data_IF_719811923719
#
_entry.id   IF_719811923719
#
_cell.length_a   1.000
_cell.length_b   1.000
_cell.length_c   1.000
_cell.angle_alpha   90.00
_cell.angle_beta   90.00
_cell.angle_gamma   90.00
#
_symmetry.space_group_name_H-M   'P 1'
#
loop_
_entity.id
_entity.type
_entity.pdbx_description
1 polymer ?
#
# COMPACT_ATOMS: atom_id res chain seq x y z
N UNK A 1 -11.88 -25.02 22.48
CA UNK A 1 -12.10 -24.67 20.79
C UNK A 1 -12.45 -23.43 20.66
N UNK A 2 -11.45 -22.48 21.07
CA UNK A 2 -11.27 -21.18 20.55
C UNK A 2 -9.96 -20.83 20.61
N UNK A 3 -8.79 -20.80 19.63
CA UNK A 3 -7.52 -19.71 19.58
C UNK A 3 -7.15 -19.81 17.85
N UNK A 4 -7.63 -19.16 16.90
CA UNK A 4 -7.59 -18.58 15.75
C UNK A 4 -7.55 -17.30 16.02
N UNK A 5 -6.62 -16.14 16.72
CA UNK A 5 -6.47 -14.97 16.74
C UNK A 5 -5.00 -15.08 17.29
N UNK A 6 -3.77 -15.65 16.63
CA UNK A 6 -2.17 -15.24 16.85
C UNK A 6 -1.83 -14.74 15.48
N UNK A 7 -2.35 -15.33 14.43
CA UNK A 7 -0.95 -15.49 13.20
C UNK A 7 -0.87 -14.23 12.75
N UNK A 8 -2.08 -13.29 12.52
CA UNK A 8 -1.58 -11.91 12.27
C UNK A 8 -0.39 -10.88 12.63
N UNK A 9 -0.15 -11.20 13.72
CA UNK A 9 0.46 -10.40 14.10
C UNK A 9 2.18 -10.63 14.36
N UNK A 10 2.43 -11.77 13.53
CA UNK A 10 3.52 -11.96 12.83
C UNK A 10 3.96 -11.57 11.37
N UNK A 11 3.28 -11.30 11.07
CA UNK A 11 3.83 -10.59 9.51
C UNK A 11 3.32 -9.67 8.99
N UNK A 12 2.63 -8.86 10.05
CA UNK A 12 2.62 -7.37 10.41
C UNK A 12 4.12 -6.75 10.70
N UNK A 13 5.06 -6.75 9.98
CA UNK A 13 5.87 -5.65 9.60
C UNK A 13 5.53 -4.67 10.68
N UNK A 14 5.90 -4.40 11.84
CA UNK A 14 5.43 -3.17 13.12
C UNK A 14 5.86 -1.89 11.83
N UNK A 15 5.46 -1.82 10.82
CA UNK A 15 5.04 -0.60 10.69
C UNK A 15 4.21 0.40 11.31
N UNK A 16 4.51 0.52 12.15
CA UNK A 16 3.68 1.65 13.46
C UNK A 16 4.06 2.93 12.40
N UNK A 17 2.27 3.52 11.86
CA UNK A 17 1.87 4.51 10.97
C UNK A 17 2.98 6.34 11.47
N UNK A 18 3.98 6.00 12.81
CA UNK A 18 4.67 6.78 13.27
C UNK A 18 6.07 6.51 12.84
N UNK A 19 6.92 5.44 12.25
CA UNK A 19 8.41 5.25 12.19
C UNK A 19 8.96 6.20 11.33
N UNK A 20 9.44 7.38 12.10
CA UNK A 20 9.93 8.59 11.41
C UNK A 20 11.41 8.17 10.25
N UNK A 21 11.51 8.62 9.55
CA UNK A 21 12.96 7.72 7.95
C UNK A 21 14.02 7.80 8.80
N UNK A 22 14.37 6.01 8.30
CA UNK A 22 15.37 5.37 9.02
C UNK A 22 15.07 4.15 10.45
N UNK A 23 14.06 4.20 10.67
CA UNK A 23 13.25 3.27 11.54
C UNK A 23 12.77 1.92 10.94
N UNK A 24 13.21 1.98 9.60
CA UNK A 24 12.52 1.03 9.12
C UNK A 24 14.17 0.15 8.25
N UNK A 25 13.88 -1.42 8.53
CA UNK A 25 15.25 -1.96 7.70
C UNK A 25 15.00 -1.20 6.26
N UNK A 26 14.26 -1.36 5.63
CA UNK A 26 14.07 -0.39 4.34
C UNK A 26 14.66 1.17 4.35
N UNK A 27 13.60 2.04 5.32
CA UNK A 27 14.15 2.93 5.07
C UNK A 27 15.79 3.40 5.90
N UNK A 28 16.28 2.22 6.69
CA UNK A 28 17.67 2.44 7.01
C UNK A 28 18.43 2.11 5.96
N UNK A 29 18.25 1.23 5.14
CA UNK A 29 19.36 0.61 3.78
C UNK A 29 18.70 2.26 2.95
N UNK A 30 17.72 2.64 2.56
CA UNK A 30 17.60 3.78 2.08
C UNK A 30 18.28 5.27 2.08
N UNK A 31 18.39 5.32 3.47
CA UNK A 31 19.20 6.19 4.06
C UNK A 31 20.73 6.08 3.67
N UNK A 32 20.90 5.07 3.85
CA UNK A 32 22.35 4.90 3.52
C UNK A 32 22.73 4.66 2.08
N UNK A 33 21.50 4.63 1.12
CA UNK A 33 22.16 4.81 -0.10
C UNK A 33 22.11 6.25 -0.91
N UNK A 34 20.63 7.11 -0.50
CA UNK A 34 20.87 8.34 -0.88
C UNK A 34 20.52 9.53 0.41
N UNK A 35 20.90 9.96 1.64
CA UNK A 35 20.79 10.39 2.15
C UNK A 35 21.74 12.30 2.02
N UNK A 36 22.92 11.48 1.47
CA UNK A 36 23.51 12.54 0.96
C UNK A 36 24.59 11.69 0.14
N UNK A 37 24.46 11.77 -1.62
CA UNK A 37 24.97 11.27 -2.78
C UNK A 37 26.39 11.52 -2.58
N UNK A 38 27.05 12.19 -2.30
CA UNK A 38 28.88 12.43 -2.09
C UNK A 38 28.98 12.00 -1.20
N UNK A 39 28.88 11.52 0.36
CA UNK A 39 28.96 11.22 1.62
C UNK A 39 28.87 9.21 1.05
N UNK A 40 27.87 9.15 0.64
CA UNK A 40 27.86 7.17 0.02
C UNK A 40 28.35 7.19 -1.07
N UNK A 41 29.04 7.99 -2.16
CA UNK A 41 29.77 7.91 -3.09
C UNK A 41 31.18 7.58 -2.41
N UNK A 42 31.77 8.26 -1.24
CA UNK A 42 33.07 8.95 -0.71
C UNK A 42 33.41 7.66 -0.13
N UNK A 43 31.92 6.72 0.99
CA UNK A 43 32.33 6.05 1.61
C UNK A 43 32.77 4.44 1.04
N UNK A 44 31.70 4.26 -0.09
CA UNK A 44 31.93 3.44 -1.05
C UNK A 44 33.44 3.05 -2.06
N UNK A 45 33.83 4.70 -2.52
CA UNK A 45 34.96 4.95 -3.25
C UNK A 45 36.65 4.42 -1.88
N UNK A 46 36.43 4.70 -1.28
CA UNK A 46 37.38 4.92 -0.08
C UNK A 46 37.78 3.18 0.20
N UNK A 47 36.63 2.61 0.07
CA UNK A 47 36.42 0.77 0.42
C UNK A 47 36.40 0.53 2.10
N UNK A 48 35.22 1.74 2.57
CA UNK A 48 35.04 1.46 3.62
C UNK A 48 34.50 0.16 4.02
N UNK A 49 35.17 -0.65 4.59
CA UNK A 49 34.55 -2.17 4.86
C UNK A 49 33.72 -2.55 5.74
N UNK A 50 33.45 -1.88 6.83
CA UNK A 50 32.46 -1.75 7.69
C UNK A 50 30.65 -1.01 6.88
N UNK A 51 30.87 0.22 6.46
CA UNK A 51 29.58 0.92 5.90
C UNK A 51 29.19 -0.46 4.92
N UNK A 52 30.26 -1.22 3.76
CA UNK A 52 29.77 -2.01 3.18
C UNK A 52 29.25 -3.30 3.76
N UNK A 53 29.58 -3.97 4.66
CA UNK A 53 29.08 -4.97 5.54
C UNK A 53 28.46 -4.83 5.93
N UNK A 54 27.73 -3.56 6.49
CA UNK A 54 26.14 -2.83 7.63
C UNK A 54 24.91 -2.69 6.17
N UNK A 55 25.84 -1.86 4.53
CA UNK A 55 24.52 -2.16 3.62
C UNK A 55 23.89 -3.64 2.97
N UNK A 56 25.26 -4.34 3.12
CA UNK A 56 25.28 -6.05 3.05
C UNK A 56 24.06 -6.66 3.48
N UNK A 57 24.41 -6.23 4.69
CA UNK A 57 23.79 -7.46 6.21
C UNK A 57 22.12 -5.96 6.31
N UNK A 58 22.00 -5.60 5.49
CA UNK A 58 20.22 -4.63 5.71
C UNK A 58 19.66 -5.37 4.98
N UNK A 59 20.14 -5.02 3.25
CA UNK A 59 19.82 -6.36 2.04
C UNK A 59 19.75 -7.38 2.16
N UNK A 60 20.65 -8.08 3.25
CA UNK A 60 20.27 -9.53 3.30
C UNK A 60 19.00 -10.02 3.84
N UNK A 61 18.67 -8.89 5.31
CA UNK A 61 17.69 -9.14 5.52
C UNK A 61 16.37 -8.77 5.15
N UNK A 62 16.16 -8.05 4.31
CA UNK A 62 15.30 -7.26 3.19
C UNK A 62 14.56 -8.38 2.50
N UNK A 63 15.76 -9.08 1.61
CA UNK A 63 16.29 -10.19 0.82
C UNK A 63 14.93 -11.35 1.38
N UNK A 64 15.59 -11.86 2.04
CA UNK A 64 15.46 -12.73 3.61
C UNK A 64 13.71 -12.76 3.86
N UNK A 65 13.33 -11.35 4.28
CA UNK A 65 11.96 -11.29 4.36
C UNK A 65 11.13 -11.49 2.93
N UNK A 66 11.62 -10.74 1.83
CA UNK A 66 10.59 -11.33 0.53
C UNK A 66 11.03 -12.23 0.35
N UNK A 67 11.77 -13.48 0.44
CA UNK A 67 12.01 -15.06 0.07
C UNK A 67 10.73 -15.47 1.19
N UNK A 68 10.87 -15.37 2.66
CA UNK A 68 9.80 -16.00 3.72
C UNK A 68 8.81 -15.62 3.09
N UNK A 69 7.75 -14.17 2.51
CA UNK A 69 6.43 -14.07 1.96
C UNK A 69 6.65 -14.77 1.11
N UNK A 70 7.20 -14.80 0.37
CA UNK A 70 7.35 -15.47 -0.86
C UNK A 70 6.52 -17.01 -1.09
N UNK A 71 7.27 -17.54 0.20
CA UNK A 71 7.51 -18.86 0.11
C UNK A 71 6.10 -19.50 1.39
N UNK A 72 5.68 -18.13 2.04
CA UNK A 72 4.46 -18.53 2.86
C UNK A 72 3.33 -18.34 1.90
N UNK A 73 3.21 -17.08 1.22
CA UNK A 73 2.08 -17.77 -0.28
C UNK A 73 2.31 -18.87 -1.06
N UNK A 74 3.62 -19.15 -1.04
CA UNK A 74 3.38 -19.71 -2.62
C UNK A 74 3.40 -21.50 -1.26
N UNK A 75 3.12 -21.63 -0.49
CA UNK A 75 2.51 -22.96 0.67
C UNK A 75 1.75 -23.23 1.00
N UNK A 76 1.77 -22.88 2.60
CA UNK A 76 0.62 -22.79 3.25
C UNK A 76 -0.23 -21.91 3.22
N UNK A 77 -0.12 -20.86 3.22
CA UNK A 77 -0.79 -20.00 2.93
C UNK A 77 -1.94 -19.65 1.55
N UNK A 78 -1.33 -19.94 0.71
CA UNK A 78 -1.75 -19.90 -0.67
C UNK A 78 -2.62 -21.09 -0.89
N UNK A 79 -2.74 -22.24 -0.52
CA UNK A 79 -3.87 -23.11 0.34
C UNK A 79 -4.12 -23.26 1.00
N UNK A 80 -4.10 -22.52 2.23
CA UNK A 80 -5.27 -21.90 2.80
C UNK A 80 -6.06 -21.19 2.05
N UNK A 81 -5.64 -20.38 1.65
CA UNK A 81 -6.50 -18.93 0.97
C UNK A 81 -7.41 -19.52 -0.09
N UNK A 82 -7.21 -20.09 -1.28
CA UNK A 82 -7.89 -21.06 -2.07
C UNK A 82 -9.03 -22.21 -1.68
N UNK A 83 -9.02 -22.35 -0.53
CA UNK A 83 -9.41 -23.47 0.29
C UNK A 83 -9.39 -24.95 0.07
N UNK A 84 -7.65 -24.73 -0.03
CA UNK A 84 -7.21 -26.33 0.16
C UNK A 84 -6.76 -26.62 1.57
N UNK A 85 -6.19 -27.63 1.27
CA UNK A 85 -5.37 -28.16 2.71
C UNK A 85 -6.38 -27.91 4.19
N UNK A 86 -5.11 -28.60 4.96
CA UNK A 86 -5.68 -28.36 6.33
C UNK A 86 -6.60 -27.36 7.18
N UNK A 87 -5.82 -26.13 6.56
CA UNK A 87 -6.29 -24.85 7.03
C UNK A 87 -7.11 -23.98 6.19
N UNK A 88 -8.25 -24.17 5.28
CA UNK A 88 -8.85 -23.70 4.14
C UNK A 88 -9.50 -22.76 5.23
N UNK A 89 -9.60 -21.30 4.22
CA UNK A 89 -10.68 -20.65 4.93
C UNK A 89 -12.07 -20.22 3.84
N UNK A 90 -12.99 -19.90 4.50
CA UNK A 90 -14.03 -20.05 3.31
C UNK A 90 -13.74 -19.21 2.26
N UNK A 91 -14.51 -19.38 1.26
CA UNK A 91 -14.30 -18.47 0.24
C UNK A 91 -14.95 -17.10 0.41
N UNK A 92 -16.05 -16.85 1.32
CA UNK A 92 -16.38 -15.36 1.80
C UNK A 92 -15.54 -14.96 2.41
N UNK A 93 -14.73 -15.73 3.39
CA UNK A 93 -13.47 -14.82 3.89
C UNK A 93 -12.54 -14.61 3.19
N UNK A 94 -12.09 -15.37 1.73
CA UNK A 94 -11.50 -15.33 1.34
C UNK A 94 -10.87 -13.84 -0.03
N UNK A 95 -12.64 -13.95 -0.21
CA UNK A 95 -13.33 -12.76 -0.95
C UNK A 95 -13.14 -10.91 -0.08
N UNK A 96 -13.39 -11.78 1.41
CA UNK A 96 -14.05 -10.12 2.20
C UNK A 96 -12.55 -9.54 2.19
N UNK A 97 -10.95 -10.70 2.49
CA UNK A 97 -10.18 -10.51 2.77
C UNK A 97 -9.42 -9.51 1.25
N UNK A 98 -9.80 -9.88 -0.04
CA UNK A 98 -9.39 -9.42 -0.93
C UNK A 98 -9.92 -7.89 -1.48
N UNK A 99 -10.78 -7.85 -0.49
CA UNK A 99 -12.09 -6.41 -1.03
C UNK A 99 -11.21 -5.60 0.21
N UNK A 100 -11.09 -5.94 1.44
CA UNK A 100 -10.87 -5.29 2.81
C UNK A 100 -9.28 -4.43 2.77
N UNK A 101 -8.33 -4.90 1.66
CA UNK A 101 -6.89 -4.46 1.58
C UNK A 101 -7.08 -3.47 0.90
N UNK A 102 -7.66 -3.78 -0.31
CA UNK A 102 -7.81 -2.21 -1.24
C UNK A 102 -8.53 -1.14 -0.40
N UNK A 103 -9.30 -1.33 -0.08
CA UNK A 103 -9.96 0.06 1.03
C UNK A 103 -9.42 0.47 2.04
N UNK A 104 -8.80 -0.81 2.62
CA UNK A 104 -7.87 0.06 3.95
C UNK A 104 -6.67 0.69 3.27
N UNK A 105 -6.24 0.37 2.17
CA UNK A 105 -5.04 1.09 1.42
C UNK A 105 -5.54 2.51 0.57
N UNK A 106 -6.85 2.27 0.28
CA UNK A 106 -6.80 4.19 -0.66
C UNK A 106 -7.34 4.58 0.39
N UNK A 107 -7.83 4.18 2.03
CA UNK A 107 -7.93 5.16 3.26
C UNK A 107 -6.69 5.36 3.54
N UNK A 108 -5.89 4.62 3.91
CA UNK A 108 -4.26 5.36 4.51
C UNK A 108 -3.81 6.06 3.47
N UNK A 109 -3.74 6.30 2.09
CA UNK A 109 -3.35 7.12 1.16
C UNK A 109 -4.16 8.15 1.09
N UNK A 110 -5.52 8.26 0.94
CA UNK A 110 -6.25 9.60 0.20
C UNK A 110 -6.57 10.03 1.97
N UNK A 111 -6.69 9.41 2.90
CA UNK A 111 -7.19 10.21 4.06
C UNK A 111 -6.00 10.45 5.21
N UNK A 112 -4.99 9.27 5.58
CA UNK A 112 -4.18 9.20 6.68
C UNK A 112 -3.06 9.87 6.21
N UNK A 113 -2.61 9.78 4.67
CA UNK A 113 -1.26 10.21 3.57
C UNK A 113 -1.43 11.61 3.43
N UNK A 114 -2.29 11.34 1.97
CA UNK A 114 -2.80 12.60 1.25
C UNK A 114 -3.62 13.58 2.29
N UNK A 115 -4.68 13.37 2.95
CA UNK A 115 -5.71 13.86 3.30
C UNK A 115 -4.61 14.91 4.83
N UNK A 116 -4.37 14.18 5.41
CA UNK A 116 -3.45 15.03 6.23
C UNK A 116 -2.40 15.72 6.37
N UNK A 117 -1.87 15.37 5.26
CA UNK A 117 -0.51 16.28 4.77
C UNK A 117 -0.86 17.23 4.34
N UNK A 118 -1.86 17.43 3.32
CA UNK A 118 -2.77 18.92 3.12
C UNK A 118 -3.81 19.65 3.98
N UNK A 119 -3.58 18.96 5.02
CA UNK A 119 -4.38 19.57 6.31
C UNK A 119 -6.30 19.47 5.74
N UNK A 120 -6.85 18.61 5.22
CA UNK A 120 -7.41 18.35 5.34
C UNK A 120 -8.41 17.50 6.12
N UNK A 121 -8.05 16.21 6.42
CA UNK A 121 -8.31 15.72 7.75
C UNK A 121 -8.46 15.71 9.27
N UNK A 122 -6.86 16.80 9.08
CA UNK A 122 -6.27 17.29 10.63
C UNK A 122 -6.20 18.38 10.15
N UNK A 123 -6.80 19.63 11.69
CA UNK A 123 -6.76 21.12 11.70
C UNK A 123 -4.93 21.33 10.66
N UNK A 124 -4.15 21.21 10.84
CA UNK A 124 -3.08 21.46 10.63
C UNK A 124 -2.34 20.47 9.53
N UNK A 125 -1.75 20.79 8.14
CA UNK A 125 -0.83 20.03 7.40
C UNK A 125 0.21 19.56 8.40
N UNK A 126 0.49 18.04 7.89
CA UNK A 126 1.17 17.51 8.43
C UNK A 126 2.07 16.61 7.68
N UNK A 127 3.69 17.24 7.05
CA UNK A 127 4.27 16.28 5.97
C UNK A 127 4.73 14.91 6.24
N UNK A 128 4.98 14.80 7.81
CA UNK A 128 5.94 14.18 8.46
C UNK A 128 5.21 12.48 7.93
N UNK A 129 4.15 12.56 7.87
CA UNK A 129 2.89 11.13 7.33
C UNK A 129 3.49 10.52 6.56
N UNK A 130 3.96 11.62 5.40
CA UNK A 130 4.33 11.55 4.05
C UNK A 130 5.80 10.52 3.73
N UNK A 131 5.68 8.70 3.77
CA UNK A 131 6.36 7.83 3.58
C UNK A 131 7.25 8.13 2.62
N UNK A 132 8.20 9.34 2.02
CA UNK A 132 8.48 9.59 0.91
C UNK A 132 10.32 8.67 1.17
N UNK A 133 10.93 9.07 1.95
CA UNK A 133 12.19 8.34 2.87
C UNK A 133 13.27 9.87 2.16
N UNK A 134 14.68 8.68 1.69
CA UNK A 134 15.82 9.81 1.28
C UNK A 134 15.70 9.71 -0.11
N UNK A 135 15.01 8.41 -0.87
CA UNK A 135 15.24 8.21 -2.45
C UNK A 135 14.05 9.34 -2.89
N UNK A 136 13.43 10.13 -2.40
CA UNK A 136 12.24 10.67 -2.72
C UNK A 136 11.06 9.96 -3.70
N UNK A 137 10.45 8.73 -3.26
CA UNK A 137 10.07 8.35 -4.14
C UNK A 137 8.18 7.94 -3.85
N UNK A 138 7.96 8.94 -2.89
CA UNK A 138 6.63 9.28 -2.75
C UNK A 138 5.61 9.37 -3.86
N UNK A 139 5.94 9.78 -5.20
CA UNK A 139 4.56 9.42 -5.96
C UNK A 139 4.62 8.36 -6.88
N UNK A 140 6.03 7.42 -7.02
CA UNK A 140 6.10 6.05 -7.22
C UNK A 140 5.52 5.22 -6.23
N UNK A 141 5.62 5.30 -5.23
CA UNK A 141 5.05 4.38 -3.94
C UNK A 141 3.39 4.83 -3.96
N UNK A 142 2.81 5.64 -4.37
CA UNK A 142 1.59 6.15 -4.42
C UNK A 142 0.97 5.26 -5.96
N UNK A 143 2.04 5.56 -7.36
CA UNK A 143 1.33 4.85 -8.12
C UNK A 143 1.49 3.13 -8.36
N UNK A 144 2.52 2.90 -7.56
CA UNK A 144 2.41 1.24 -7.47
C UNK A 144 1.26 0.44 -6.20
N UNK A 145 0.99 1.62 -4.82
CA UNK A 145 -0.07 1.09 -4.57
C UNK A 145 -1.39 0.53 -5.24
N UNK A 146 -1.17 2.07 -5.95
CA UNK A 146 -2.39 2.18 -6.89
C UNK A 146 -2.75 0.98 -8.12
N UNK A 147 -1.78 0.73 -8.36
CA UNK A 147 -1.31 -0.45 -9.32
C UNK A 147 -1.88 -1.80 -8.85
N UNK A 148 -1.19 -1.97 -7.77
CA UNK A 148 -1.34 -3.33 -6.83
C UNK A 148 -3.03 -3.15 -6.65
N UNK A 149 -4.11 -2.38 -6.21
CA UNK A 149 -5.59 -2.36 -6.04
C UNK A 149 -6.17 -2.57 -7.45
N UNK A 150 -5.52 -2.37 -8.25
CA UNK A 150 -5.86 -2.63 -9.91
C UNK A 150 -5.64 -3.88 -10.52
N UNK A 151 -4.71 -4.40 -9.87
CA UNK A 151 -4.27 -5.78 -10.58
C UNK A 151 -5.28 -6.45 -9.36
N UNK A 152 -5.00 -6.79 -7.98
CA UNK A 152 -6.64 -7.31 -7.71
C UNK A 152 -7.27 -7.21 -7.99
N UNK A 153 -7.78 -6.19 -8.37
CA UNK A 153 -9.18 -5.87 -8.76
C UNK A 153 -9.66 -6.51 -10.31
N UNK A 154 -8.58 -6.20 -11.39
CA UNK A 154 -8.51 -6.79 -12.84
C UNK A 154 -8.16 -8.08 -12.52
N UNK A 155 -7.38 -9.10 -11.74
CA UNK A 155 -6.46 -9.85 -11.94
C UNK A 155 -5.33 -9.83 -13.20
N UNK A 156 -4.92 -10.79 -13.58
CA UNK A 156 -3.52 -10.90 -14.67
C UNK A 156 -4.28 -11.00 -16.00
N UNK A 157 -3.21 -11.11 -16.99
CA UNK A 157 -3.66 -11.84 -18.08
C UNK A 157 -4.63 -13.14 -18.52
N UNK A 158 -3.62 -13.84 -17.17
CA UNK A 158 -4.28 -15.20 -17.50
C UNK A 158 -5.28 -15.58 -16.45
N UNK A 159 -5.91 -15.13 -15.31
CA UNK A 159 -6.28 -15.36 -13.96
C UNK A 159 -7.56 -14.21 -13.72
N UNK A 160 -8.91 -14.70 -13.05
CA UNK A 160 -9.58 -13.88 -12.78
C UNK A 160 -9.39 -12.95 -11.34
N UNK A 161 -10.07 -11.64 -11.68
CA UNK A 161 -10.15 -10.79 -10.82
C UNK A 161 -11.48 -10.39 -10.37
N UNK A 162 -11.46 -9.47 -9.03
CA UNK A 162 -12.70 -8.82 -8.50
C UNK A 162 -13.65 -8.67 -9.31
N UNK A 163 -13.22 -8.19 -10.94
CA UNK A 163 -14.33 -7.65 -12.07
C UNK A 163 -14.52 -8.50 -12.36
N UNK A 164 -14.48 -9.71 -12.37
CA UNK A 164 -15.25 -11.02 -13.05
C UNK A 164 -16.54 -11.38 -12.25
N UNK A 165 -16.61 -11.27 -10.75
CA UNK A 165 -17.47 -11.52 -10.06
C UNK A 165 -17.99 -10.40 -10.13
N UNK A 166 -17.94 -8.74 -10.18
CA UNK A 166 -18.54 -7.61 -10.04
C UNK A 166 -19.31 -7.55 -11.55
N UNK A 167 -18.84 -7.81 -12.54
CA UNK A 167 -19.80 -7.71 -13.56
C UNK A 167 -20.68 -8.33 -13.45
N UNK A 168 -20.49 -10.19 -12.83
CA UNK A 168 -21.61 -10.89 -13.51
C UNK A 168 -22.99 -10.69 -12.44
N UNK A 169 -22.81 -9.76 -11.38
CA UNK A 169 -24.03 -8.90 -10.92
C UNK A 169 -24.09 -7.74 -11.46
N UNK A 170 -23.38 -7.04 -12.04
CA UNK A 170 -23.81 -5.65 -12.22
C UNK A 170 -22.41 -4.68 -12.75
N UNK A 171 -22.62 -5.19 -14.52
CA UNK A 171 -21.73 -4.44 -15.74
C UNK A 171 -21.71 -2.92 -15.03
N UNK A 172 -22.57 -2.56 -15.03
CA UNK A 172 -22.39 -1.34 -14.61
C UNK A 172 -21.85 -0.40 -13.39
N UNK A 173 -21.92 -1.57 -12.22
CA UNK A 173 -20.52 -1.48 -11.05
C UNK A 173 -19.58 -1.51 -11.21
N UNK A 174 -19.19 -2.78 -11.89
CA UNK A 174 -17.50 -2.73 -12.38
C UNK A 174 -17.33 -1.71 -13.43
N UNK A 175 -17.73 -1.66 -14.57
CA UNK A 175 -17.20 -0.24 -15.28
C UNK A 175 -17.18 0.54 -14.16
N UNK A 176 -18.47 1.31 -13.55
CA UNK A 176 -17.30 2.37 -12.50
C UNK A 176 -16.40 2.23 -11.50
N UNK A 177 -16.21 0.85 -10.98
CA UNK A 177 -14.68 0.56 -10.45
C UNK A 177 -13.99 0.87 -11.45
N UNK A 178 -13.76 0.33 -13.16
CA UNK A 178 -12.69 0.27 -13.52
C UNK A 178 -12.28 1.68 -13.93
N UNK A 179 -13.43 2.95 -14.43
CA UNK A 179 -13.17 4.35 -14.68
C UNK A 179 -12.69 5.01 -12.89
N UNK A 180 -13.01 4.42 -12.05
CA UNK A 180 -12.71 5.11 -10.99
C UNK A 180 -10.91 4.43 -10.90
N UNK A 181 -10.69 3.71 -10.53
CA UNK A 181 -9.11 3.46 -11.04
C UNK A 181 -8.01 3.90 -12.14
N UNK A 182 -8.99 3.60 -13.36
CA UNK A 182 -8.18 5.13 -14.55
C UNK A 182 -8.17 5.98 -14.05
N UNK A 183 -9.08 6.67 -13.48
CA UNK A 183 -9.24 8.06 -12.81
C UNK A 183 -7.46 8.23 -11.84
N UNK A 184 -8.10 7.58 -11.16
CA UNK A 184 -6.79 7.70 -10.18
C UNK A 184 -5.20 7.22 -10.26
N UNK A 185 -5.04 6.19 -11.37
CA UNK A 185 -4.20 6.22 -11.52
C UNK A 185 -3.36 7.56 -12.63
N UNK A 186 -4.52 7.88 -13.96
CA UNK A 186 -4.28 9.27 -14.86
C UNK A 186 -4.12 10.17 -13.38
N UNK A 187 -4.53 10.63 -12.81
CA UNK A 187 -4.32 11.97 -11.68
C UNK A 187 -2.76 11.40 -10.77
N UNK A 188 -2.07 10.71 -10.57
CA UNK A 188 -0.87 10.05 -10.02
C UNK A 188 -0.03 10.38 -11.06
N UNK A 189 0.16 9.76 -12.51
CA UNK A 189 0.72 9.90 -13.33
C UNK A 189 1.16 11.41 -13.51
N UNK A 190 -0.23 12.44 -13.66
CA UNK A 190 -0.09 13.94 -13.43
C UNK A 190 1.19 14.49 -12.11
N UNK A 191 0.74 13.45 -11.31
CA UNK A 191 1.92 13.91 -10.50
C UNK A 191 3.45 14.08 -10.90
N UNK A 192 3.88 12.20 -11.01
CA UNK A 192 5.15 11.84 -11.86
C UNK A 192 5.42 12.88 -12.71
N UNK A 193 4.42 13.45 -13.77
CA UNK A 193 5.40 13.91 -14.98
C UNK A 193 5.45 15.41 -14.54
N UNK A 194 5.42 16.06 -13.43
CA UNK A 194 6.07 17.26 -12.67
C UNK A 194 7.93 16.82 -12.44
N UNK A 195 7.93 15.52 -12.49
CA UNK A 195 9.21 14.99 -11.90
C UNK A 195 9.88 15.62 -10.46
N UNK A 196 9.00 16.60 -9.63
CA UNK A 196 9.30 16.71 -7.91
C UNK A 196 8.55 15.50 -7.40
N UNK A 197 9.52 15.44 -6.24
CA UNK A 197 8.96 14.96 -4.66
C UNK A 197 7.73 14.84 -4.59
N UNK A 198 7.06 14.24 -3.83
CA UNK A 198 5.54 14.46 -3.47
C UNK A 198 5.42 15.62 -2.48
N UNK A 199 6.56 15.80 -1.66
CA UNK A 199 6.95 16.58 -0.20
C UNK A 199 6.60 17.78 -0.65
N UNK A 200 7.48 18.12 -2.00
CA UNK A 200 7.90 19.51 -2.22
C UNK A 200 6.57 20.12 -3.25
N UNK A 201 5.47 19.36 -3.72
CA UNK A 201 4.50 18.97 -4.45
C UNK A 201 3.33 19.38 -3.79
N UNK A 202 3.33 19.17 -2.25
CA UNK A 202 2.46 19.23 -1.48
C UNK A 202 2.69 21.09 -0.93
N UNK A 203 3.48 21.50 -1.12
CA UNK A 203 4.12 23.01 -0.81
C UNK A 203 3.80 23.61 -2.04
N UNK A 204 4.41 23.45 -3.18
CA UNK A 204 4.25 24.35 -4.50
C UNK A 204 3.42 23.96 -5.58
N UNK A 205 2.32 22.56 -5.63
CA UNK A 205 1.28 22.41 -6.12
C UNK A 205 0.49 21.55 -5.73
N UNK A 206 -0.25 22.11 -4.62
CA UNK A 206 -1.17 21.31 -3.61
C UNK A 206 -2.32 20.83 -4.11
N UNK A 207 -2.74 21.90 -5.78
CA UNK A 207 -3.68 21.28 -7.00
C UNK A 207 -4.13 19.71 -7.16
N UNK A 208 -2.78 19.72 -7.91
CA UNK A 208 -2.79 18.55 -8.13
C UNK A 208 -2.59 17.28 -7.75
N UNK A 209 -1.69 17.14 -6.16
CA UNK A 209 -2.16 16.06 -4.72
C UNK A 209 -3.72 16.24 -4.43
N UNK A 210 -4.45 17.45 -4.54
CA UNK A 210 -5.93 17.57 -4.12
C UNK A 210 -6.39 16.31 -5.29
N UNK A 211 -6.21 16.60 -6.50
CA UNK A 211 -7.28 15.99 -7.51
C UNK A 211 -6.92 14.37 -7.57
N UNK A 212 -5.85 14.07 -7.52
CA UNK A 212 -5.02 12.64 -6.93
C UNK A 212 -5.55 12.11 -5.37
N UNK A 213 -5.47 13.06 -4.72
CA UNK A 213 -6.32 12.26 -3.19
C UNK A 213 -7.69 12.00 -3.76
N UNK A 214 -8.98 13.00 -4.24
CA UNK A 214 -9.62 13.15 -4.30
C UNK A 214 -10.13 11.44 -5.21
N UNK A 215 -9.15 11.65 -6.36
CA UNK A 215 -9.50 10.58 -7.26
C UNK A 215 -9.59 9.06 -6.39
N UNK A 216 -8.36 9.23 -5.88
CA UNK A 216 -8.27 7.22 -4.88
C UNK A 216 -9.67 7.54 -4.04
N UNK A 217 -10.14 8.94 -3.00
CA UNK A 217 -11.15 8.46 -2.51
C UNK A 217 -12.04 8.29 -3.11
N UNK A 218 -12.29 8.47 -4.62
CA UNK A 218 -13.13 8.15 -5.34
C UNK A 218 -13.05 6.37 -5.40
N UNK A 219 -12.26 5.63 -5.87
CA UNK A 219 -12.00 4.17 -5.66
C UNK A 219 -12.69 3.59 -4.29
N UNK A 220 -11.80 4.52 -3.39
CA UNK A 220 -12.26 3.88 -2.00
C UNK A 220 -13.92 4.26 -1.67
N UNK A 221 -15.22 5.16 -2.64
CA UNK A 221 -15.99 5.11 -2.65
C UNK A 221 -17.23 3.69 -2.85
N UNK A 222 -16.60 3.85 -4.49
CA UNK A 222 -17.13 2.74 -5.33
C UNK A 222 -17.12 1.31 -4.73
N UNK A 223 -15.71 1.25 -3.69
CA UNK A 223 -15.44 0.05 -3.26
C UNK A 223 -16.30 -0.27 -1.86
N UNK A 224 -16.05 0.68 -1.01
CA UNK A 224 -17.59 0.57 0.01
C UNK A 224 -18.82 0.07 -0.68
N UNK A 225 -19.37 1.10 -1.37
CA UNK A 225 -20.67 1.29 -1.72
C UNK A 225 -21.35 0.68 -2.44
N UNK A 226 -20.49 -0.37 -3.56
CA UNK A 226 -21.11 -1.02 -4.83
C UNK A 226 -20.17 -2.16 -4.78
N UNK A 227 -19.35 -2.52 -4.69
CA UNK A 227 -18.29 -3.66 -4.53
C UNK A 227 -18.42 -4.31 -2.92
N UNK A 228 -18.43 -3.60 -2.01
CA UNK A 228 -19.10 -4.56 -0.92
C UNK A 228 -20.31 -4.92 -0.65
N UNK A 229 -21.37 -3.86 -1.62
CA UNK A 229 -23.10 -4.55 -1.36
C UNK A 229 -22.82 -5.69 -2.27
N UNK A 230 -22.24 -5.57 -3.57
CA UNK A 230 -22.86 -6.64 -4.61
C UNK A 230 -22.16 -7.63 -3.90
N UNK A 231 -21.02 -8.09 -3.46
CA UNK A 231 -20.12 -9.40 -3.14
C UNK A 231 -20.61 -10.16 -1.84
N UNK A 232 -21.75 -9.00 -1.07
CA UNK A 232 -22.33 -9.41 0.55
C UNK A 232 -20.92 -9.72 1.46
N UNK A 233 -20.13 -8.79 1.40
CA UNK A 233 -18.92 -9.14 2.04
C UNK A 233 -18.77 -7.90 3.31
N UNK A 234 -18.79 -8.29 4.87
CA UNK A 234 -19.13 -6.85 5.49
C UNK A 234 -17.27 -6.63 5.93
N UNK A 235 -16.82 -5.60 5.45
CA UNK A 235 -15.62 -5.16 6.19
C UNK A 235 -15.92 -4.66 7.43
N UNK A 236 -14.91 -5.60 8.49
CA UNK A 236 -15.07 -5.59 9.77
C UNK A 236 -14.25 -3.94 10.04
N UNK A 237 -14.79 -3.20 10.19
CA UNK A 237 -14.23 -1.71 11.11
C UNK A 237 -13.80 -2.85 12.57
N UNK A 238 -12.80 -2.90 13.03
CA UNK A 238 -12.33 -3.11 14.35
C UNK A 238 -12.87 -1.73 15.00
N UNK A 239 -14.25 -2.04 16.04
CA UNK A 239 -15.20 -0.93 16.67
C UNK A 239 -13.66 0.14 17.60
N UNK A 240 -12.54 -0.32 17.41
CA UNK A 240 -11.61 -0.14 18.35
C UNK A 240 -10.66 1.26 18.12
N UNK A 241 -11.16 2.05 16.87
CA UNK A 241 -10.13 3.66 16.68
C UNK A 241 -11.50 4.66 16.71
N UNK A 242 -12.24 4.65 17.43
CA UNK A 242 -12.99 5.72 17.69
C UNK A 242 -13.85 5.65 19.54
N UNK A 243 -12.77 5.54 20.52
CA UNK A 243 -13.12 6.35 21.36
C UNK A 243 -12.23 6.29 22.77
N UNK A 244 -11.48 7.33 23.08
CA UNK A 244 -10.63 7.52 24.37
C UNK A 244 -9.56 8.55 23.95
#
# INVERSE_FOLDING_TARGET
MTTTSSHWSRYCWRSSPTTAPGRSIPGALELLLFADGDSVLSHLQAGDEAYSQYLMALAEVIADAVRQASSDWSSEYGEAFSGSGDRAISENLAIADLVRVPVFLTETLGDMQLGVALGITKPEADLSVIPEGAAAAGVDDLDQSMRGIQDTYLGDADGLGLSDLVAELSTEADQRMRDALLNAITAIESLRETGKPLKDLLQTDSGLVIEARDAIKNVQLVLNTEVVSLLGVTIGFSDNDGDS
#
